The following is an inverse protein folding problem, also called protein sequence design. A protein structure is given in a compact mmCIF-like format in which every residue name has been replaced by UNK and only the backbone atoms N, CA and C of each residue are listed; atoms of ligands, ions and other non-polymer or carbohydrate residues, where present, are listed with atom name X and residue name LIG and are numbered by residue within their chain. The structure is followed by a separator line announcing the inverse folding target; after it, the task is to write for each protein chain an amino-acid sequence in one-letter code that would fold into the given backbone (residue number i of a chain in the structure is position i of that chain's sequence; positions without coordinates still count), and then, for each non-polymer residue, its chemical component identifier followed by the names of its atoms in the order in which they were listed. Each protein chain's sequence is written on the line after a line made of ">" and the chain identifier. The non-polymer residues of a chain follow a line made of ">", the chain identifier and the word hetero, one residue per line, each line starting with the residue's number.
data_IF_108639215574
#
_entry.id   IF_108639215574
#
_cell.length_a   1.000
_cell.length_b   1.000
_cell.length_c   1.000
_cell.angle_alpha   90.00
_cell.angle_beta   90.00
_cell.angle_gamma   90.00
#
_symmetry.space_group_name_H-M   'P 1'
#
loop_
_entity.id
_entity.type
_entity.pdbx_description
1 polymer ?
#
# COMPACT_ATOMS: atom_id res chain seq x y z
N UNK A 1 -9.53 14.93 -15.13
CA UNK A 1 -9.39 14.78 -13.82
C UNK A 1 -10.22 14.03 -12.74
N UNK A 2 -10.11 12.79 -12.39
CA UNK A 2 -11.32 12.05 -11.68
C UNK A 2 -9.82 11.70 -10.02
N UNK A 3 -10.84 11.98 -9.00
CA UNK A 3 -10.33 12.10 -7.32
C UNK A 3 -10.79 10.64 -6.53
N UNK A 4 -9.55 9.65 -5.94
CA UNK A 4 -10.54 8.29 -5.55
C UNK A 4 -10.02 8.75 -4.06
N UNK A 5 -10.90 8.53 -2.89
CA UNK A 5 -10.14 8.56 -1.76
C UNK A 5 -9.27 6.76 -1.68
N UNK A 6 -8.35 6.34 -1.74
CA UNK A 6 -7.78 5.33 -1.10
C UNK A 6 -7.14 4.60 -0.25
N UNK A 7 -6.61 3.11 -0.06
CA UNK A 7 -6.01 2.56 1.24
C UNK A 7 -6.75 2.21 2.37
N UNK A 8 -5.73 2.74 3.51
CA UNK A 8 -6.32 2.58 5.02
C UNK A 8 -6.96 3.33 5.29
N UNK A 9 -7.52 4.82 4.68
CA UNK A 9 -8.93 5.20 4.86
C UNK A 9 -10.38 4.55 4.60
N UNK A 10 -10.17 4.16 3.42
CA UNK A 10 -11.40 3.23 2.65
C UNK A 10 -11.26 1.80 3.78
N UNK A 11 -9.95 1.28 4.06
CA UNK A 11 -10.15 0.08 4.54
C UNK A 11 -10.61 0.36 6.00
N UNK A 12 -10.62 1.07 6.93
CA UNK A 12 -10.84 1.62 8.21
C UNK A 12 -11.86 1.57 8.10
N UNK A 13 -12.31 2.91 7.00
CA UNK A 13 -13.96 2.79 7.82
C UNK A 13 -14.83 1.55 7.18
N UNK A 14 -14.36 0.72 6.52
CA UNK A 14 -15.25 -0.52 6.18
C UNK A 14 -14.87 -1.36 7.53
N UNK A 15 -13.87 -1.49 8.48
CA UNK A 15 -14.11 -1.76 9.55
C UNK A 15 -14.60 -1.52 10.82
N UNK A 16 -15.42 -0.52 10.30
CA UNK A 16 -15.92 0.73 11.31
C UNK A 16 -15.20 1.09 12.38
N UNK A 17 -13.67 1.34 12.17
CA UNK A 17 -12.87 1.70 12.70
C UNK A 17 -12.53 3.47 12.08
N UNK A 18 -12.34 4.67 13.18
CA UNK A 18 -11.79 5.52 12.76
C UNK A 18 -10.54 5.63 11.43
N UNK A 19 -10.46 6.25 10.74
CA UNK A 19 -9.66 6.44 9.64
C UNK A 19 -9.03 7.97 10.09
N UNK A 20 -7.55 7.77 10.11
CA UNK A 20 -6.77 9.45 10.94
C UNK A 20 -6.03 9.99 9.34
N UNK A 21 -5.80 9.02 8.37
CA UNK A 21 -5.28 9.53 7.23
C UNK A 21 -5.95 9.75 6.06
N UNK A 22 -6.47 10.13 4.97
CA UNK A 22 -6.89 10.83 4.16
C UNK A 22 -5.78 10.28 3.14
N UNK A 23 -5.59 9.55 2.15
CA UNK A 23 -4.65 9.30 1.00
C UNK A 23 -6.12 9.35 -0.72
N UNK A 24 -5.38 10.51 -1.15
CA UNK A 24 -6.19 10.78 -2.52
C UNK A 24 -5.59 10.02 -3.60
N UNK A 25 -5.50 9.50 -4.80
CA UNK A 25 -5.31 9.13 -5.89
C UNK A 25 -5.91 9.90 -7.41
N UNK A 26 -5.19 10.52 -7.94
CA UNK A 26 -5.79 11.35 -8.71
C UNK A 26 -5.37 10.46 -10.25
N UNK A 27 -6.74 10.82 -11.18
CA UNK A 27 -6.27 9.82 -12.55
C UNK A 27 -6.50 10.93 -13.12
N UNK A 28 -6.34 10.68 -14.34
CA UNK A 28 -6.21 11.79 -15.62
C UNK A 28 -5.69 13.39 -15.38
N UNK A 29 -4.38 13.21 -14.85
CA UNK A 29 -4.20 14.58 -14.51
C UNK A 29 -2.41 14.81 -14.99
N UNK A 30 -1.97 15.44 -14.84
CA UNK A 30 -0.70 15.80 -14.64
C UNK A 30 -0.24 16.95 -13.77
N UNK A 31 1.29 17.02 -12.92
CA UNK A 31 1.50 17.71 -12.30
C UNK A 31 1.74 19.04 -12.05
N UNK A 32 1.72 19.81 -13.19
CA UNK A 32 1.27 20.84 -13.77
C UNK A 32 0.13 21.14 -13.62
N UNK A 33 -1.04 20.38 -13.67
CA UNK A 33 -2.59 20.70 -13.36
C UNK A 33 -2.73 21.07 -12.18
N UNK A 34 -1.90 20.37 -11.15
CA UNK A 34 -2.51 20.21 -9.45
C UNK A 34 -1.56 20.94 -9.46
N UNK A 35 -0.51 22.04 -9.79
CA UNK A 35 0.17 23.42 -9.39
C UNK A 35 -1.10 24.34 -9.71
N UNK A 36 -1.51 24.31 -11.17
CA UNK A 36 -2.20 25.15 -11.16
C UNK A 36 -3.59 25.85 -10.29
N UNK A 37 -4.05 24.18 -10.32
CA UNK A 37 -5.32 24.54 -9.16
C UNK A 37 -4.38 24.83 -7.18
N UNK A 38 -3.59 25.25 -6.80
CA UNK A 38 -3.25 25.48 -5.60
C UNK A 38 -2.34 24.82 -5.28
N UNK A 39 -2.55 23.28 -5.49
CA UNK A 39 -1.58 22.51 -4.91
C UNK A 39 -0.27 22.46 -4.40
N UNK A 40 0.44 21.94 -3.06
CA UNK A 40 1.65 22.04 -2.91
C UNK A 40 2.40 20.94 -3.08
N UNK A 41 3.46 20.88 -3.94
CA UNK A 41 3.87 19.60 -4.24
C UNK A 41 4.97 19.19 -2.72
N UNK A 42 4.50 18.18 -2.57
CA UNK A 42 5.42 17.36 -1.12
C UNK A 42 6.28 16.23 -1.75
N UNK A 43 7.45 15.52 -1.44
CA UNK A 43 8.56 14.71 -1.65
C UNK A 43 9.31 15.00 -2.82
N UNK A 44 10.57 13.79 -2.55
CA UNK A 44 11.51 14.35 -3.29
C UNK A 44 11.63 13.25 -4.82
N UNK A 45 10.52 11.61 -4.96
CA UNK A 45 10.66 10.93 -5.08
C UNK A 45 9.46 10.82 -6.24
N UNK A 46 8.11 11.81 -5.71
CA UNK A 46 6.86 10.91 -6.28
C UNK A 46 6.33 12.31 -6.58
N UNK A 47 5.15 11.95 -7.34
CA UNK A 47 3.96 13.22 -7.22
C UNK A 47 3.20 13.26 -6.55
N UNK A 48 3.36 13.92 -5.04
CA UNK A 48 2.68 13.59 -4.16
C UNK A 48 2.73 15.70 -3.78
N UNK A 49 1.17 15.55 -3.75
CA UNK A 49 1.02 17.37 -3.45
C UNK A 49 -0.27 17.22 -2.12
N UNK A 50 0.00 18.16 -1.70
CA UNK A 50 -0.89 18.61 -0.25
C UNK A 50 -2.18 19.42 -1.20
N UNK A 51 -3.34 18.96 -0.59
CA UNK A 51 -4.74 19.91 -0.92
C UNK A 51 -4.61 21.52 -0.51
N UNK A 52 -4.77 23.01 -1.04
CA UNK A 52 -4.41 24.40 -0.48
C UNK A 52 -5.63 24.52 1.13
N UNK A 53 -6.17 23.87 0.77
CA UNK A 53 -7.27 23.92 2.29
C UNK A 53 -7.22 23.30 3.16
N UNK A 54 -7.53 21.64 2.32
CA UNK A 54 -7.51 20.61 3.81
C UNK A 54 -6.41 20.00 3.94
N UNK A 55 -5.06 20.02 3.15
CA UNK A 55 -3.58 19.44 3.65
C UNK A 55 -3.52 17.88 3.30
N UNK A 56 -4.91 17.65 3.05
CA UNK A 56 -4.61 15.92 2.46
C UNK A 56 -3.57 15.59 1.47
N UNK A 57 -3.03 14.77 1.40
CA UNK A 57 -2.38 14.33 0.67
C UNK A 57 -2.66 13.39 -0.83
N UNK A 58 -2.72 14.24 -2.17
CA UNK A 58 -3.16 14.02 -3.22
C UNK A 58 -2.25 13.51 -4.16
N UNK A 59 -1.87 12.44 -4.38
CA UNK A 59 -0.39 11.15 -5.34
C UNK A 59 -1.01 11.08 -6.91
N UNK A 60 -0.48 11.57 -7.93
CA UNK A 60 -0.74 11.20 -8.73
C UNK A 60 -0.66 9.79 -9.06
N UNK A 61 -1.98 8.95 -10.16
CA UNK A 61 -1.93 7.35 -10.52
C UNK A 61 -0.77 7.55 -11.44
N UNK A 62 0.04 5.89 -10.61
CA UNK A 62 1.20 5.65 -11.27
C UNK A 62 1.48 4.45 -10.86
N UNK A 63 2.52 3.91 -12.11
CA UNK A 63 2.97 2.81 -12.08
C UNK A 63 4.24 2.78 -11.33
N UNK A 64 4.92 1.54 -11.30
CA UNK A 64 6.29 1.25 -10.31
C UNK A 64 6.63 -0.12 -11.57
N UNK A 65 7.63 0.30 -11.82
CA UNK A 65 8.78 -1.07 -12.33
C UNK A 65 10.41 -1.48 -11.51
N UNK A 66 10.60 -2.37 -11.53
CA UNK A 66 11.42 -2.51 -10.92
C UNK A 66 12.56 -2.76 -12.11
N UNK A 67 13.73 -1.62 -11.74
CA UNK A 67 14.57 -2.00 -13.04
C UNK A 67 15.81 -2.12 -12.40
N UNK A 68 16.01 -2.27 -11.24
CA UNK A 68 17.34 -3.18 -10.48
C UNK A 68 16.90 -3.68 -9.32
N UNK A 69 18.06 -3.97 -8.31
CA UNK A 69 17.58 -4.50 -7.12
C UNK A 69 17.70 -3.61 -6.11
N UNK A 70 16.97 -3.92 -4.92
CA UNK A 70 16.69 -2.87 -4.11
C UNK A 70 15.47 -1.33 -3.94
N UNK A 71 16.07 -0.46 -2.93
CA UNK A 71 15.13 0.85 -3.14
C UNK A 71 15.18 1.37 -4.26
N UNK A 72 16.18 1.48 -4.43
CA UNK A 72 16.70 2.52 -5.49
C UNK A 72 16.45 1.71 -6.89
N UNK A 73 16.25 0.70 -7.15
CA UNK A 73 15.90 -0.53 -8.49
C UNK A 73 14.55 0.09 -8.77
N UNK A 74 13.53 1.08 -8.22
CA UNK A 74 12.45 0.89 -9.41
C UNK A 74 12.26 2.42 -10.15
N UNK A 75 11.54 2.52 -11.39
CA UNK A 75 11.17 3.44 -11.71
C UNK A 75 10.01 3.84 -11.87
N UNK A 76 9.39 5.21 -11.44
CA UNK A 76 8.06 5.51 -11.40
C UNK A 76 7.58 5.81 -12.71
N UNK A 77 6.69 5.46 -12.92
CA UNK A 77 5.63 6.21 -14.01
C UNK A 77 4.57 7.01 -13.44
N UNK A 78 3.77 8.34 -13.67
CA UNK A 78 3.01 8.52 -13.80
C UNK A 78 2.83 9.72 -14.60
N UNK A 79 1.41 9.71 -15.22
CA UNK A 79 0.85 9.76 -16.45
C UNK A 79 -0.16 9.62 -16.56
N UNK A 80 -1.32 10.89 -17.65
CA UNK A 80 -2.60 10.67 -17.69
C UNK A 80 -2.96 9.43 -18.16
N UNK A 81 -2.70 8.47 -18.68
CA UNK A 81 -2.67 7.54 -19.22
C UNK A 81 -2.59 6.41 -18.52
N UNK A 82 -2.60 6.42 -17.51
CA UNK A 82 -2.82 5.62 -16.00
C UNK A 82 -3.35 5.41 -15.10
N UNK A 83 -4.18 4.47 -15.30
CA UNK A 83 -5.66 3.74 -14.45
C UNK A 83 -5.61 3.78 -13.36
N UNK A 84 -6.73 4.28 -12.61
CA UNK A 84 -6.72 3.58 -11.21
C UNK A 84 -6.18 2.21 -11.24
N UNK A 85 -6.83 1.21 -11.77
CA UNK A 85 -6.64 -0.20 -11.50
C UNK A 85 -5.05 -0.16 -11.89
N UNK A 86 -4.19 0.29 -12.37
CA UNK A 86 -2.68 0.27 -12.41
C UNK A 86 -2.21 0.55 -11.30
N UNK A 87 -2.71 2.02 -10.80
CA UNK A 87 -2.37 2.49 -9.73
C UNK A 87 -2.74 1.44 -7.98
N UNK A 88 -4.04 0.59 -7.99
CA UNK A 88 -4.46 -0.18 -7.47
C UNK A 88 -3.41 -1.76 -7.08
N UNK A 89 -3.01 -1.94 -8.46
CA UNK A 89 -2.34 -3.22 -9.05
C UNK A 89 -0.94 -3.19 -8.16
N UNK A 90 -0.35 -1.70 -8.45
CA UNK A 90 1.32 -1.88 -7.27
C UNK A 90 0.88 -1.79 -5.82
N UNK A 91 -0.25 -2.03 -4.99
CA UNK A 91 -0.33 -2.10 -3.84
C UNK A 91 0.43 -3.46 -3.20
N UNK A 92 0.26 -3.58 -1.60
CA UNK A 92 0.73 -4.36 -1.19
C UNK A 92 -0.47 -5.71 -1.04
N UNK A 93 -1.42 -5.27 -0.53
CA UNK A 93 -2.54 -6.07 0.13
C UNK A 93 -3.73 -5.75 -0.45
N UNK A 94 -4.62 -6.75 -0.77
CA UNK A 94 -6.20 -6.28 -1.61
C UNK A 94 -7.03 -5.64 -0.62
N UNK A 95 -7.05 -5.75 0.74
CA UNK A 95 -7.74 -4.84 1.62
C UNK A 95 -6.77 -3.06 1.49
N UNK A 96 -5.78 -2.59 0.78
CA UNK A 96 -5.23 -1.46 1.01
C UNK A 96 -5.76 -1.20 -0.69
N UNK A 97 -5.82 -1.97 -1.38
CA UNK A 97 -6.17 -1.98 -2.72
C UNK A 97 -7.62 -1.56 -3.45
N UNK A 98 -8.38 -0.83 -2.26
CA UNK A 98 -9.82 -0.48 -2.62
C UNK A 98 -9.82 1.33 -2.72
N UNK A 99 -10.52 1.55 -3.75
CA UNK A 99 -10.88 3.15 -3.80
C UNK A 99 -12.44 3.22 -3.76
N UNK A 100 -12.16 5.05 -3.05
CA UNK A 100 -13.77 5.19 -3.17
C UNK A 100 -14.31 6.64 -4.01
N UNK A 101 -14.55 6.70 -4.73
CA UNK A 101 -15.12 7.88 -5.81
C UNK A 101 -16.03 8.52 -4.76
N UNK A 102 -16.18 10.01 -5.27
CA UNK A 102 -17.06 11.20 -4.79
C UNK A 102 -18.11 10.56 -3.96
N UNK A 103 -18.70 10.17 -4.84
CA UNK A 103 -20.39 10.02 -4.80
C UNK A 103 -20.53 8.57 -3.96
N UNK A 104 -19.28 7.93 -3.44
CA UNK A 104 -19.14 6.62 -2.27
C UNK A 104 -19.10 5.60 -3.04
N UNK A 105 -19.20 5.36 -4.55
CA UNK A 105 -18.96 4.04 -4.71
C UNK A 105 -17.74 3.62 -4.70
N UNK A 106 -17.75 2.39 -4.65
CA UNK A 106 -16.31 1.46 -4.10
C UNK A 106 -15.59 1.17 -5.93
N UNK A 107 -14.82 1.24 -5.64
CA UNK A 107 -13.87 0.53 -7.04
C UNK A 107 -12.57 -0.16 -6.06
N UNK A 108 -12.98 -1.67 -6.27
CA UNK A 108 -12.24 -2.94 -5.98
C UNK A 108 -11.90 -4.25 -6.78
N UNK A 109 -11.27 -3.80 -7.86
CA UNK A 109 -10.88 -4.41 -8.70
C UNK A 109 -10.32 -5.96 -8.16
N UNK A 110 -9.66 -6.07 -7.14
CA UNK A 110 -9.01 -7.24 -6.46
C UNK A 110 -9.63 -8.11 -5.27
N UNK A 111 -11.13 -7.66 -5.13
CA UNK A 111 -11.88 -8.16 -4.35
C UNK A 111 -11.73 -7.91 -2.67
N UNK A 112 -10.38 -6.39 -2.26
CA UNK A 112 -10.09 -6.62 -0.77
C UNK A 112 -11.43 -5.86 0.00
N UNK A 113 -12.88 -6.04 -0.69
CA UNK A 113 -14.06 -5.45 0.10
C UNK A 113 -14.43 -7.63 0.71
N UNK A 114 -14.19 -8.20 -0.24
CA UNK A 114 -14.41 -9.63 -0.01
C UNK A 114 -13.44 -10.16 0.97
N UNK A 115 -12.12 -9.71 0.71
CA UNK A 115 -11.36 -10.24 1.98
C UNK A 115 -10.85 -9.65 3.49
N UNK A 116 -11.35 -8.37 3.17
CA UNK A 116 -12.27 -7.42 4.41
C UNK A 116 -13.15 -8.21 5.40
N UNK A 117 -14.02 -8.66 4.99
CA UNK A 117 -15.42 -9.72 5.29
C UNK A 117 -15.13 -10.89 6.13
N UNK A 118 -13.66 -11.83 4.90
CA UNK A 118 -13.45 -13.36 5.46
C UNK A 118 -12.18 -13.15 6.21
N UNK A 119 -11.44 -11.75 7.04
CA UNK A 119 -11.04 -11.43 7.65
C UNK A 119 -8.97 -12.05 6.84
N UNK A 120 -9.02 -11.98 5.85
CA UNK A 120 -7.99 -11.96 5.34
C UNK A 120 -6.48 -11.32 4.56
N UNK A 121 -5.67 -11.31 4.99
CA UNK A 121 -4.97 -10.44 4.85
C UNK A 121 -3.89 -11.21 3.23
N UNK A 122 -4.29 -10.76 2.30
CA UNK A 122 -3.87 -11.05 0.95
C UNK A 122 -3.47 -10.10 0.00
N UNK A 123 -2.16 -10.39 -0.81
CA UNK A 123 -1.50 -10.00 -1.76
C UNK A 123 -2.46 -9.24 -2.98
N UNK A 124 -1.97 -8.39 -3.55
CA UNK A 124 -2.99 -7.99 -4.99
C UNK A 124 -2.33 -8.44 -6.44
N UNK A 125 -1.52 -8.99 -6.76
CA UNK A 125 -0.61 -9.69 -7.84
C UNK A 125 0.98 -10.32 -7.08
N UNK A 126 0.99 -10.61 -8.44
CA UNK A 126 2.77 -11.28 -8.21
C UNK A 126 3.31 -10.54 -8.36
N UNK A 127 3.55 -9.15 -8.56
CA UNK A 127 4.23 -7.63 -8.44
C UNK A 127 4.86 -7.74 -6.81
N UNK A 128 4.03 -8.08 -6.30
CA UNK A 128 4.35 -8.24 -4.83
C UNK A 128 5.57 -8.35 -4.19
N UNK A 129 6.11 -9.74 -4.74
CA UNK A 129 7.81 -9.98 -4.99
C UNK A 129 8.84 -8.78 -5.10
N UNK A 130 8.13 -8.05 -5.71
CA UNK A 130 9.24 -6.73 -6.15
C UNK A 130 9.71 -5.83 -5.32
N UNK A 131 9.13 -5.73 -4.10
CA UNK A 131 9.43 -4.99 -2.96
C UNK A 131 9.67 -5.77 -1.69
N UNK A 132 11.09 -6.08 -1.02
CA UNK A 132 11.21 -6.90 -0.33
C UNK A 132 10.54 -6.52 1.26
N UNK A 133 10.42 -4.84 1.36
CA UNK A 133 9.72 -4.61 2.18
C UNK A 133 8.44 -4.71 2.41
N UNK A 134 7.82 -5.32 1.09
CA UNK A 134 6.01 -6.34 1.68
C UNK A 134 6.37 -6.77 2.76
N UNK A 135 7.30 -7.70 2.57
CA UNK A 135 7.30 -8.95 3.97
C UNK A 135 7.09 -8.64 5.17
N UNK A 136 7.81 -6.85 5.62
CA UNK A 136 7.21 -6.47 6.90
C UNK A 136 5.84 -5.86 7.23
N UNK A 137 5.63 -5.22 6.09
CA UNK A 137 4.41 -4.56 5.88
C UNK A 137 3.51 -5.37 6.06
N UNK A 138 3.46 -6.61 5.62
CA UNK A 138 2.22 -7.77 5.71
C UNK A 138 2.34 -8.38 6.96
N UNK A 139 3.93 -8.26 8.11
CA UNK A 139 3.88 -8.92 8.96
C UNK A 139 3.05 -7.96 10.10
N UNK A 140 3.61 -6.40 9.62
CA UNK A 140 2.85 -5.57 10.71
C UNK A 140 1.64 -4.82 10.64
N UNK A 141 0.65 -5.66 9.47
CA UNK A 141 -0.72 -5.58 9.36
C UNK A 141 -1.05 -7.13 10.22
N UNK A 142 -0.59 -8.03 10.00
CA UNK A 142 -0.97 -9.16 10.48
C UNK A 142 -1.01 -8.69 12.24
N UNK A 143 0.00 -8.01 12.62
CA UNK A 143 0.05 -7.38 14.09
C UNK A 143 -1.14 -6.77 14.63
N UNK A 144 -1.28 -5.78 13.60
CA UNK A 144 -2.16 -4.89 13.83
C UNK A 144 -3.75 -4.97 13.65
N UNK A 145 -3.83 -6.02 12.87
CA UNK A 145 -5.19 -6.94 12.58
C UNK A 145 -5.84 -8.22 12.96
N UNK A 146 -4.51 -9.00 14.05
CA UNK A 146 -4.71 -9.89 15.04
C UNK A 146 -6.09 -10.33 15.89
N UNK A 147 -6.40 -9.16 16.59
CA UNK A 147 -7.63 -8.47 17.36
C UNK A 147 -8.64 -9.15 16.57
N UNK A 148 -9.14 -8.48 15.47
CA UNK A 148 -9.58 -8.52 14.56
C UNK A 148 -9.70 -10.19 14.04
N UNK A 149 -9.32 -11.19 14.22
CA UNK A 149 -9.01 -12.17 14.01
C UNK A 149 -8.75 -12.25 12.00
N UNK A 150 -7.76 -11.32 11.87
CA UNK A 150 -7.41 -11.89 10.16
C UNK A 150 -5.90 -13.15 10.15
N UNK A 151 -6.14 -13.65 9.31
CA UNK A 151 -5.09 -14.13 8.81
C UNK A 151 -4.70 -13.88 7.71
N UNK A 152 -3.48 -14.42 7.33
CA UNK A 152 -2.12 -14.52 6.07
C UNK A 152 -3.14 -15.38 5.12
N UNK A 153 -3.22 -15.20 4.07
CA UNK A 153 -3.44 -16.07 2.76
C UNK A 153 -2.18 -17.02 2.81
N UNK A 154 -2.30 -18.53 2.46
CA UNK A 154 -1.66 -18.98 1.75
C UNK A 154 -0.63 -19.04 0.76
N UNK A 155 -1.22 -18.49 -0.48
CA UNK A 155 -0.50 -17.76 -1.71
C UNK A 155 0.50 -16.69 -1.19
N UNK A 156 0.12 -15.74 -0.30
CA UNK A 156 0.90 -15.02 0.00
C UNK A 156 1.93 -15.03 0.83
N UNK A 157 2.07 -15.91 1.98
CA UNK A 157 2.83 -16.58 2.56
C UNK A 157 3.69 -17.37 1.68
N UNK A 158 3.18 -17.74 0.88
CA UNK A 158 4.23 -18.67 -0.26
C UNK A 158 5.11 -17.60 -1.03
N UNK A 159 4.50 -16.43 -1.67
CA UNK A 159 5.41 -15.38 -2.22
C UNK A 159 6.36 -14.51 -1.30
N UNK A 160 6.19 -14.65 0.46
CA UNK A 160 6.69 -13.97 1.13
C UNK A 160 7.83 -14.90 1.48
N UNK A 161 7.60 -16.27 1.53
CA UNK A 161 8.92 -17.51 1.18
C UNK A 161 9.88 -17.30 0.46
N UNK A 162 9.14 -17.27 -0.89
CA UNK A 162 9.85 -17.18 -2.59
C UNK A 162 10.94 -15.68 -2.20
N UNK A 163 10.29 -14.76 -1.65
CA UNK A 163 11.50 -13.24 -1.60
C UNK A 163 12.85 -13.50 -0.36
N UNK A 164 11.82 -14.29 0.29
CA UNK A 164 12.80 -15.28 1.79
C UNK A 164 14.07 -15.78 0.96
N UNK A 165 13.94 -16.62 0.05
CA UNK A 165 14.79 -17.92 -0.98
C UNK A 165 15.14 -17.34 -2.19
N UNK A 166 14.98 -16.26 -2.72
CA UNK A 166 15.93 -15.28 -3.47
C UNK A 166 16.33 -14.41 -3.22
N UNK A 167 16.72 -14.06 -1.86
CA UNK A 167 17.86 -13.42 -0.85
C UNK A 167 17.58 -12.05 -1.16
N UNK A 168 16.24 -11.41 -1.62
CA UNK A 168 16.03 -10.25 -2.04
C UNK A 168 16.06 -9.09 -0.50
N UNK A 169 15.42 -10.08 0.41
CA UNK A 169 14.99 -9.55 2.02
C UNK A 169 17.02 -8.78 2.56
N UNK A 170 17.44 -10.10 1.87
CA UNK A 170 19.32 -9.19 2.50
C UNK A 170 19.57 -8.09 1.33
N UNK A 171 18.26 -7.42 0.42
CA UNK A 171 18.60 -6.35 0.21
C UNK A 171 17.78 -4.88 0.58
N UNK A 172 16.82 -5.09 1.53
CA UNK A 172 15.76 -4.57 2.27
C UNK A 172 17.03 -3.26 3.33
N UNK A 173 16.95 -1.86 3.00
CA UNK A 173 17.45 -0.96 3.50
C UNK A 173 17.03 -0.55 5.28
N UNK A 174 18.24 -0.48 5.60
CA UNK A 174 17.89 -0.32 7.37
C UNK A 174 16.91 0.90 8.07
N UNK A 175 16.80 2.04 7.32
CA UNK A 175 15.55 2.76 7.82
C UNK A 175 14.39 2.18 7.32
N UNK A 176 14.06 1.65 6.62
CA UNK A 176 12.44 1.15 6.23
C UNK A 176 12.23 -0.20 7.09
N UNK A 177 13.44 -1.19 7.72
CA UNK A 177 13.28 -2.09 8.52
C UNK A 177 12.81 -1.37 9.46
N UNK A 178 13.50 -0.73 10.36
CA UNK A 178 13.42 0.17 11.12
C UNK A 178 11.76 0.74 11.09
N UNK A 179 11.69 1.38 10.14
CA UNK A 179 10.35 2.29 10.06
C UNK A 179 9.03 1.08 10.76
N UNK A 180 9.19 0.10 9.61
CA UNK A 180 8.08 -1.54 9.89
C UNK A 180 8.24 -1.54 11.04
N UNK A 181 9.12 -2.18 11.65
CA UNK A 181 9.73 -2.57 12.77
C UNK A 181 9.18 -1.91 14.35
N UNK A 182 9.70 -1.17 14.21
CA UNK A 182 9.09 0.70 15.04
C UNK A 182 7.94 0.43 15.24
N UNK A 183 6.72 0.67 14.30
CA UNK A 183 5.15 0.42 13.83
C UNK A 183 5.01 -0.83 14.23
N UNK A 184 5.38 -2.01 14.07
CA UNK A 184 4.64 -3.41 14.37
C UNK A 184 4.77 -3.39 16.18
N UNK A 185 5.87 -2.61 16.93
CA UNK A 185 5.78 -3.03 17.71
C UNK A 185 4.94 -2.29 18.36
N UNK A 186 4.26 -1.32 18.29
CA UNK A 186 2.96 -0.33 18.42
C UNK A 186 1.82 -0.64 18.37
N UNK A 187 1.82 -1.79 17.69
CA UNK A 187 0.29 -2.07 16.88
C UNK A 187 0.28 -3.59 17.85
N UNK A 188 -1.21 -3.93 18.10
CA UNK A 188 -2.16 -4.24 19.18
C UNK A 188 -1.58 -5.82 19.44
N UNK A 189 -1.04 -6.34 18.51
CA UNK A 189 -0.47 -7.85 18.66
C UNK A 189 1.05 -7.88 18.34
N UNK A 190 2.32 -7.15 19.01
CA UNK A 190 3.76 -6.73 17.98
C UNK A 190 4.04 -8.87 18.48
N UNK A 191 3.78 -9.55 18.77
CA UNK A 191 4.17 -10.59 18.40
C UNK A 191 4.06 -11.24 17.04
N UNK A 192 2.71 -11.11 16.73
CA UNK A 192 2.31 -11.33 15.77
C UNK A 192 3.15 -10.95 14.25
N UNK A 193 3.65 -9.54 14.33
CA UNK A 193 4.93 -9.20 13.04
C UNK A 193 5.92 -10.46 13.26
N UNK A 194 6.62 -11.11 14.62
CA UNK A 194 7.73 -12.23 14.32
C UNK A 194 6.96 -13.27 13.55
N UNK A 195 6.35 -13.84 14.12
CA UNK A 195 5.53 -14.95 13.86
C UNK A 195 5.04 -15.19 12.48
N UNK A 196 4.64 -14.13 11.62
CA UNK A 196 4.41 -13.93 10.17
C UNK A 196 5.37 -13.88 9.28
N UNK A 197 6.79 -13.30 10.04
CA UNK A 197 7.50 -13.68 8.94
C UNK A 197 8.38 -14.67 8.94
N UNK A 198 8.67 -15.16 7.09
CA UNK A 198 8.98 -16.51 7.33
C UNK A 198 10.70 -16.14 7.46
N UNK A 199 10.79 -17.28 8.51
CA UNK A 199 12.15 -17.83 8.75
C UNK A 199 12.85 -18.50 8.15
N UNK A 200 14.32 -18.44 7.41
CA UNK A 200 14.50 -19.40 6.72
C UNK A 200 14.74 -20.69 7.92
N UNK A 201 14.14 -21.72 7.41
CA UNK A 201 14.98 -23.01 8.20
C UNK A 201 16.22 -23.32 7.53
#
# INVERSE_FOLDING_TARGET
>A
MQVYLVGGAVRDRLLGRPGTDRDHVVVGATPEELLRLGYTPVGKDFPVFLHPQTHEEYALARTERKSGRGYAGFTFHAAPDVTLEDDLRRRDLTINAIAEAPDGSLVDPFGGVRDIEARVLRHVSPAFVEDPVRLLRVARFAARFAPLGFTLADETLALMREIVAQGEAQHLVAERVWQETHTALKEPTPSAFLRTLPLST
#
